data_IF_155825553137
#
_entry.id   IF_155825553137
#
_cell.length_a   1.000
_cell.length_b   1.000
_cell.length_c   1.000
_cell.angle_alpha   90.00
_cell.angle_beta   90.00
_cell.angle_gamma   90.00
#
_symmetry.space_group_name_H-M   'P 1'
#
loop_
_entity.id
_entity.type
_entity.pdbx_description
1 polymer ?
#
# COMPACT_ATOMS: atom_id res chain seq x y z
N UNK A 1 11.67 17.52 15.56
CA UNK A 1 10.58 18.01 16.37
C UNK A 1 9.75 18.44 15.61
N UNK A 2 8.11 17.94 14.81
CA UNK A 2 7.27 18.75 13.93
C UNK A 2 6.02 19.02 14.95
N UNK A 3 5.83 20.29 15.02
CA UNK A 3 5.06 20.64 15.69
C UNK A 3 3.66 19.77 15.78
N UNK A 4 3.23 19.90 17.16
CA UNK A 4 1.63 19.31 17.42
C UNK A 4 0.64 20.23 17.13
N UNK A 5 0.56 19.89 15.52
CA UNK A 5 -1.12 20.59 15.11
C UNK A 5 -2.25 19.02 15.74
N UNK A 6 -2.82 19.72 16.23
CA UNK A 6 -4.14 18.86 16.81
C UNK A 6 -4.77 18.83 15.78
N UNK A 7 -4.98 17.44 15.12
CA UNK A 7 -6.16 17.22 13.94
C UNK A 7 -7.14 16.72 14.95
N UNK A 8 -7.78 17.55 15.06
CA UNK A 8 -9.24 16.98 15.30
C UNK A 8 -10.27 17.42 14.53
N UNK A 9 -9.84 15.86 13.45
CA UNK A 9 -10.68 16.06 12.18
C UNK A 9 -10.97 14.28 12.06
N UNK A 10 -12.43 13.92 12.09
CA UNK A 10 -12.64 12.33 11.64
C UNK A 10 -12.49 11.88 10.56
N UNK A 11 -12.04 11.13 10.36
CA UNK A 11 -11.36 10.56 8.89
C UNK A 11 -12.47 10.10 7.92
N UNK A 12 -13.50 10.87 7.73
CA UNK A 12 -14.14 11.19 7.28
C UNK A 12 -14.95 12.43 6.26
N UNK A 13 -13.83 13.34 6.67
CA UNK A 13 -13.66 14.87 6.07
C UNK A 13 -13.35 15.26 4.92
N UNK A 14 -14.75 15.56 4.25
CA UNK A 14 -14.56 16.14 2.81
C UNK A 14 -13.75 17.30 2.66
N UNK A 15 -12.80 17.29 1.87
CA UNK A 15 -11.47 18.36 1.71
C UNK A 15 -12.36 19.58 0.99
N UNK A 16 -13.01 20.10 1.56
CA UNK A 16 -13.71 21.38 1.22
C UNK A 16 -12.98 22.77 -0.13
N UNK A 17 -11.60 22.54 0.11
CA UNK A 17 -10.34 23.29 -0.35
C UNK A 17 -10.10 24.33 1.01
N UNK A 18 -8.62 24.23 1.38
CA UNK A 18 -8.08 25.33 2.39
C UNK A 18 -6.62 24.91 2.11
N UNK A 19 -5.71 25.48 2.88
CA UNK A 19 -4.36 25.43 3.41
C UNK A 19 -3.45 23.84 2.63
N UNK A 20 -2.64 23.92 1.59
CA UNK A 20 -2.36 22.62 1.31
C UNK A 20 -0.97 22.11 2.35
N UNK A 21 -0.85 22.47 3.45
CA UNK A 21 -0.58 21.61 4.59
C UNK A 21 -0.96 20.88 5.63
N UNK A 22 -2.28 20.58 4.79
CA UNK A 22 -3.25 19.62 5.85
C UNK A 22 -3.23 18.06 5.76
N UNK A 23 -2.64 18.70 4.14
CA UNK A 23 -2.55 16.89 3.30
C UNK A 23 -1.05 16.37 1.80
N UNK A 24 -0.27 16.30 2.69
CA UNK A 24 0.67 15.76 1.61
C UNK A 24 0.45 14.18 1.28
N UNK A 25 -0.22 14.05 0.02
CA UNK A 25 -0.13 13.08 -0.42
C UNK A 25 0.87 12.34 -0.54
N UNK A 26 1.57 11.71 0.16
CA UNK A 26 3.16 10.87 0.07
C UNK A 26 3.00 9.35 0.95
N UNK A 27 4.56 9.01 0.14
CA UNK A 27 4.73 7.76 0.47
C UNK A 27 5.89 7.67 1.50
N UNK A 28 5.82 6.81 2.55
CA UNK A 28 7.20 6.53 2.93
C UNK A 28 8.16 5.76 2.01
N UNK A 29 9.33 6.11 1.87
CA UNK A 29 9.91 5.23 0.83
C UNK A 29 11.30 4.08 1.54
N UNK A 30 11.11 4.24 3.15
CA UNK A 30 12.28 3.67 3.71
C UNK A 30 12.13 2.60 4.63
N UNK A 31 12.98 2.00 4.77
CA UNK A 31 13.22 0.82 6.39
C UNK A 31 12.29 1.10 7.25
N UNK A 32 11.30 0.22 7.44
CA UNK A 32 10.04 0.22 8.55
C UNK A 32 10.67 0.67 10.21
N UNK A 33 11.73 0.98 10.45
CA UNK A 33 12.43 1.74 11.56
C UNK A 33 13.66 2.78 11.28
N UNK A 34 13.01 3.10 9.84
CA UNK A 34 13.78 4.85 9.55
C UNK A 34 13.18 5.89 10.04
N UNK A 35 13.95 6.70 9.63
CA UNK A 35 13.35 8.90 9.26
C UNK A 35 13.51 9.01 8.02
N UNK A 36 13.02 7.75 6.86
CA UNK A 36 13.36 8.26 5.83
C UNK A 36 12.41 9.08 5.43
N UNK A 37 12.99 10.36 4.18
CA UNK A 37 11.78 11.47 4.14
C UNK A 37 10.03 10.69 3.36
N UNK A 38 9.35 11.05 3.78
CA UNK A 38 8.14 10.86 2.77
C UNK A 38 8.50 11.22 1.24
N UNK A 39 8.07 10.74 0.51
CA UNK A 39 7.78 10.80 -0.92
C UNK A 39 6.61 11.21 -1.73
N UNK A 40 5.78 12.51 -1.89
CA UNK A 40 5.06 12.49 -2.86
C UNK A 40 4.48 11.60 -4.04
N UNK A 41 3.29 11.87 -3.90
CA UNK A 41 2.67 10.48 -4.99
C UNK A 41 2.24 11.41 -6.03
N UNK A 42 2.77 11.17 -7.29
CA UNK A 42 2.74 11.92 -8.52
C UNK A 42 1.51 11.80 -9.65
N UNK A 43 0.58 10.75 -8.90
CA UNK A 43 -0.92 10.65 -9.53
C UNK A 43 -0.94 8.84 -9.42
N UNK A 44 -2.11 8.64 -9.89
CA UNK A 44 -2.48 7.19 -9.60
C UNK A 44 -2.08 6.04 -11.48
N UNK A 45 -2.40 4.74 -10.56
CA UNK A 45 -1.71 3.95 -12.01
C UNK A 45 -3.16 3.11 -11.91
N UNK A 46 -3.23 2.21 -13.21
CA UNK A 46 -4.07 1.14 -13.12
C UNK A 46 -3.04 0.01 -12.85
N UNK A 47 -3.42 -1.01 -12.10
CA UNK A 47 -2.16 -1.80 -12.02
C UNK A 47 -2.86 -3.18 -13.77
N UNK A 48 -1.52 -3.33 -14.31
CA UNK A 48 -1.23 -3.95 -14.79
C UNK A 48 -0.62 -5.10 -15.06
N UNK A 49 -0.74 -6.40 -15.61
CA UNK A 49 -0.17 -7.68 -15.41
C UNK A 49 0.82 -6.98 -15.87
N UNK A 50 1.88 -7.95 -14.87
CA UNK A 50 3.39 -8.28 -15.60
C UNK A 50 4.31 -6.59 -15.13
N UNK A 51 4.15 -5.93 -14.67
CA UNK A 51 4.92 -4.78 -14.04
C UNK A 51 4.77 -4.58 -12.80
N UNK A 52 6.23 -4.01 -12.14
CA UNK A 52 6.39 -4.21 -10.51
C UNK A 52 5.97 -3.41 -9.65
N UNK A 53 5.45 -3.54 -9.21
CA UNK A 53 4.75 -2.44 -7.94
C UNK A 53 5.93 -2.17 -6.32
N UNK A 54 5.93 -1.60 -5.74
CA UNK A 54 6.49 -1.43 -4.37
C UNK A 54 5.23 -1.39 -2.91
N UNK A 55 5.44 -1.76 -2.04
CA UNK A 55 4.44 -1.80 -0.87
C UNK A 55 5.47 -1.27 0.16
N UNK A 56 4.76 -0.59 0.83
CA UNK A 56 4.76 0.55 2.09
C UNK A 56 4.08 -0.09 2.96
N UNK A 57 4.79 -1.10 3.93
CA UNK A 57 4.44 -1.64 5.12
C UNK A 57 4.33 -0.85 6.67
N UNK A 58 3.67 -0.59 7.45
CA UNK A 58 3.98 -0.14 8.58
C UNK A 58 4.91 -1.38 9.28
N UNK A 59 5.26 -2.09 9.31
CA UNK A 59 5.79 -3.27 9.72
C UNK A 59 7.12 -3.55 8.82
N UNK A 60 6.59 -3.82 7.78
CA UNK A 60 7.77 -4.37 6.61
C UNK A 60 8.79 -3.27 5.63
N UNK A 61 8.19 -2.12 6.02
CA UNK A 61 8.62 -0.69 5.50
C UNK A 61 8.60 -1.01 3.75
N UNK A 62 9.85 -0.35 3.25
CA UNK A 62 9.32 -0.13 1.36
C UNK A 62 9.97 -1.31 0.95
N UNK A 63 8.97 -2.14 0.51
CA UNK A 63 9.65 -3.62 -0.30
C UNK A 63 9.20 -3.38 -2.08
N UNK A 64 10.14 -3.29 -2.79
CA UNK A 64 9.76 -3.08 -4.03
C UNK A 64 10.12 -4.35 -5.05
N UNK A 65 9.63 -4.31 -6.21
CA UNK A 65 10.15 -5.51 -7.23
C UNK A 65 8.92 -6.39 -7.11
N UNK A 66 7.95 -6.75 -6.31
CA UNK A 66 6.47 -7.06 -6.67
C UNK A 66 5.88 -7.10 -8.12
N UNK A 67 5.70 -8.55 -8.57
CA UNK A 67 5.31 -8.32 -10.07
C UNK A 67 3.81 -8.91 -9.88
N UNK A 68 2.90 -8.09 -10.80
CA UNK A 68 1.37 -8.34 -10.90
C UNK A 68 1.32 -9.42 -11.54
N UNK A 69 0.97 -10.71 -10.87
CA UNK A 69 -0.04 -11.81 -11.44
C UNK A 69 -0.70 -11.91 -12.33
N UNK A 70 -1.72 -11.45 -11.30
CA UNK A 70 -3.26 -11.41 -11.74
C UNK A 70 -4.05 -10.18 -11.02
N UNK A 71 -4.65 -9.44 -12.28
CA UNK A 71 -5.53 -8.31 -11.46
C UNK A 71 -7.25 -8.78 -11.96
N UNK A 72 -7.71 -8.35 -11.41
CA UNK A 72 -9.85 -8.62 -11.19
C UNK A 72 -10.18 -9.87 -10.30
N UNK A 73 -9.16 -10.50 -9.60
CA UNK A 73 -9.15 -11.56 -8.63
C UNK A 73 -10.65 -11.36 -7.25
N UNK A 74 -11.10 -12.62 -7.07
CA UNK A 74 -11.93 -12.80 -5.58
C UNK A 74 -11.41 -13.38 -4.94
N UNK A 75 -10.70 -12.66 -3.90
CA UNK A 75 -10.09 -12.78 -2.34
C UNK A 75 -11.22 -13.24 -1.51
N UNK A 76 -11.31 -14.32 -0.83
CA UNK A 76 -11.70 -14.69 0.29
C UNK A 76 -10.42 -14.85 1.30
N UNK A 77 -11.21 -14.48 2.52
CA UNK A 77 -9.91 -14.45 4.18
C UNK A 77 -10.67 -15.26 4.50
N UNK A 78 -12.00 -15.18 4.84
CA UNK A 78 -12.59 -16.35 5.37
C UNK A 78 -13.63 -16.57 4.60
N UNK A 79 -14.51 -17.85 4.71
CA UNK A 79 -15.31 -18.52 4.05
C UNK A 79 -16.97 -17.59 3.78
N UNK A 80 -16.78 -16.47 4.40
CA UNK A 80 -17.80 -15.43 4.43
C UNK A 80 -17.83 -13.85 3.93
N UNK A 81 -16.25 -13.66 3.86
CA UNK A 81 -15.61 -12.74 3.79
C UNK A 81 -14.68 -12.18 2.58
N UNK A 82 -15.41 -12.37 1.39
CA UNK A 82 -14.73 -12.06 0.32
C UNK A 82 -14.60 -10.82 -0.28
N UNK A 83 -13.90 -10.32 -1.09
CA UNK A 83 -13.55 -8.98 -1.47
C UNK A 83 -12.78 -9.43 -3.09
N UNK A 84 -14.01 -8.41 -4.20
CA UNK A 84 -13.65 -8.38 -5.81
C UNK A 84 -12.36 -7.18 -6.17
N UNK A 85 -12.29 -7.56 -7.42
CA UNK A 85 -11.61 -7.00 -8.08
C UNK A 85 -9.80 -6.86 -7.17
N UNK A 86 -9.66 -7.67 -6.96
CA UNK A 86 -7.97 -7.58 -6.29
C UNK A 86 -7.06 -7.82 -6.64
N UNK A 87 -5.23 -7.06 -6.77
CA UNK A 87 -4.86 -7.66 -7.62
C UNK A 87 -3.81 -9.03 -6.90
N UNK A 88 -3.22 -9.64 -7.30
CA UNK A 88 -2.26 -10.82 -6.56
C UNK A 88 -0.79 -10.34 -7.06
N UNK A 89 0.41 -10.38 -6.47
CA UNK A 89 1.82 -10.15 -6.95
C UNK A 89 2.35 -11.22 -6.08
N UNK A 90 3.79 -11.41 -6.76
CA UNK A 90 4.72 -11.97 -6.39
C UNK A 90 5.84 -11.27 -6.58
N UNK A 91 6.81 -11.16 -5.48
CA UNK A 91 8.16 -10.53 -4.83
C UNK A 91 8.92 -11.62 -6.21
N UNK A 92 9.88 -11.23 -6.91
CA UNK A 92 10.75 -11.56 -8.09
C UNK A 92 12.06 -12.67 -7.29
N UNK A 93 11.93 -11.93 -6.16
CA UNK A 93 13.23 -12.76 -5.01
C UNK A 93 12.93 -13.10 -4.08
N UNK A 94 11.68 -13.81 -4.19
CA UNK A 94 10.87 -14.50 -3.21
C UNK A 94 11.25 -14.03 -1.67
N UNK A 95 11.63 -12.56 -1.95
CA UNK A 95 11.38 -11.84 -0.03
C UNK A 95 9.96 -11.84 0.06
N UNK A 96 9.47 -11.76 1.64
CA UNK A 96 8.28 -11.64 2.29
C UNK A 96 8.37 -10.01 2.19
N UNK A 97 7.34 -9.66 1.17
CA UNK A 97 7.29 -7.92 0.81
C UNK A 97 6.46 -7.63 2.09
N UNK A 98 5.06 -8.53 2.85
CA UNK A 98 4.40 -7.65 3.50
C UNK A 98 3.88 -8.84 4.02
N UNK A 99 3.41 -8.62 5.62
CA UNK A 99 2.41 -8.84 6.17
C UNK A 99 1.93 -8.76 7.26
N UNK A 100 0.98 -9.54 8.40
CA UNK A 100 0.12 -8.70 9.47
C UNK A 100 1.01 -7.67 9.76
N UNK A 101 -0.24 -6.64 9.74
CA UNK A 101 0.01 -5.12 10.40
C UNK A 101 0.77 -4.80 9.20
N UNK A 102 0.67 -4.77 7.84
CA UNK A 102 1.04 -3.82 6.83
C UNK A 102 -0.19 -3.28 6.14
N UNK A 103 -1.09 -3.96 6.57
CA UNK A 103 -2.59 -4.23 5.73
C UNK A 103 -3.62 -2.40 5.63
N UNK A 104 -3.49 -2.16 5.05
CA UNK A 104 -4.15 -0.64 5.03
C UNK A 104 -2.56 0.53 4.24
N UNK A 105 -1.54 0.08 4.26
CA UNK A 105 -0.50 0.68 3.99
C UNK A 105 -0.68 0.41 2.17
N UNK A 106 0.48 1.86 1.77
CA UNK A 106 -0.04 1.99 -0.01
C UNK A 106 0.92 0.96 -0.45
N UNK A 107 -0.06 1.14 -2.06
CA UNK A 107 1.00 0.22 -2.74
C UNK A 107 1.39 1.02 -4.06
N UNK A 108 2.61 1.37 -4.98
CA UNK A 108 2.96 2.07 -5.85
C UNK A 108 3.43 1.75 -6.74
N UNK A 109 3.38 1.92 -7.94
CA UNK A 109 4.16 1.99 -9.15
C UNK A 109 5.79 3.12 -9.17
N UNK A 110 6.69 2.85 -9.40
CA UNK A 110 7.72 3.56 -9.00
C UNK A 110 7.48 4.27 -10.95
N UNK A 111 7.88 5.38 -11.60
CA UNK A 111 7.80 5.29 -12.91
C UNK A 111 8.59 6.67 -13.15
N UNK A 112 9.62 6.56 -13.59
CA UNK A 112 10.81 7.37 -13.63
C UNK A 112 11.34 7.78 -12.28
N UNK A 113 11.37 6.94 -11.25
CA UNK A 113 11.80 6.84 -10.02
C UNK A 113 10.83 8.00 -8.96
N UNK A 114 9.52 8.10 -9.83
CA UNK A 114 8.70 9.14 -9.10
C UNK A 114 7.65 7.77 -8.72
N UNK A 115 7.03 8.05 -7.39
CA UNK A 115 5.63 6.97 -6.64
C UNK A 115 4.51 7.52 -7.72
N UNK A 116 3.50 6.32 -7.82
CA UNK A 116 2.09 6.75 -8.67
C UNK A 116 1.53 5.72 -7.61
N UNK A 117 0.91 6.00 -7.09
CA UNK A 117 -0.41 5.00 -6.41
C UNK A 117 -0.97 4.23 -7.16
N UNK A 118 -0.93 2.63 -6.56
CA UNK A 118 -1.33 1.43 -7.69
C UNK A 118 -2.03 1.08 -6.62
N UNK A 119 -2.48 0.89 -5.63
CA UNK A 119 -3.51 0.47 -4.70
C UNK A 119 -3.16 0.67 -2.84
N UNK A 120 -4.23 -0.20 -2.15
CA UNK A 120 -3.83 -0.20 -0.96
C UNK A 120 -3.46 -1.91 -0.74
N UNK A 121 -2.42 -2.33 0.45
CA UNK A 121 -2.28 -3.35 0.61
C UNK A 121 -3.73 -4.05 1.69
N UNK A 122 -4.32 -5.11 1.05
CA UNK A 122 -5.15 -5.62 1.50
C UNK A 122 -4.92 -7.21 2.55
N UNK A 123 -3.46 -7.84 2.00
CA UNK A 123 -3.31 -9.22 2.99
C UNK A 123 -2.73 -9.65 2.24
N UNK A 124 -2.02 -10.74 2.19
CA UNK A 124 -0.91 -11.99 2.00
C UNK A 124 -1.50 -13.11 1.62
N UNK A 125 -0.46 -14.42 0.80
CA UNK A 125 -1.06 -15.74 0.87
C UNK A 125 0.13 -16.62 1.05
N UNK A 126 -0.39 -18.03 1.42
CA UNK A 126 0.90 -18.61 1.85
C UNK A 126 2.07 -18.05 2.98
N UNK A 127 1.08 -17.41 4.06
CA UNK A 127 1.73 -16.12 4.72
C UNK A 127 2.92 -17.28 6.29
N UNK A 128 4.05 -16.93 5.95
CA UNK A 128 4.99 -17.90 7.12
C UNK A 128 5.61 -17.10 7.93
N UNK A 129 6.29 -17.68 8.85
CA UNK A 129 6.62 -16.67 9.51
C UNK A 129 8.39 -16.10 9.57
N UNK A 130 8.85 -16.16 7.99
CA UNK A 130 9.64 -15.13 7.79
C UNK A 130 9.36 -13.46 7.41
N UNK A 131 9.62 -13.05 8.57
CA UNK A 131 9.19 -11.64 7.76
C UNK A 131 10.28 -10.16 7.91
N UNK A 132 10.20 -9.75 6.82
CA UNK A 132 11.07 -8.61 6.49
C UNK A 132 10.64 -7.92 7.65
N UNK A 133 11.04 -6.83 8.20
CA UNK A 133 10.89 -5.57 9.17
C UNK A 133 10.61 -6.18 10.95
N UNK A 134 9.67 -5.43 11.57
CA UNK A 134 9.45 -6.02 12.85
C UNK A 134 7.84 -6.05 13.38
N UNK A 135 7.65 -7.09 14.02
CA UNK A 135 8.32 -8.28 14.57
C UNK A 135 8.82 -9.38 13.47
N UNK A 136 10.48 -10.22 13.48
CA UNK A 136 10.57 -11.05 12.36
C UNK A 136 10.25 -12.43 13.06
N UNK A 137 9.19 -12.53 14.36
CA UNK A 137 8.94 -13.43 14.90
C UNK A 137 7.94 -14.61 14.53
N UNK A 138 7.90 -15.12 15.25
CA UNK A 138 6.69 -16.62 15.35
C UNK A 138 5.06 -15.99 14.98
N UNK A 139 5.13 -14.82 15.37
CA UNK A 139 3.14 -14.40 15.63
C UNK A 139 2.96 -13.89 14.38
N UNK A 140 4.27 -13.37 13.65
CA UNK A 140 3.94 -12.36 12.23
C UNK A 140 4.15 -13.15 11.02
N UNK A 141 2.54 -13.25 10.25
CA UNK A 141 3.11 -14.40 9.18
C UNK A 141 3.12 -13.20 8.16
N UNK A 142 4.20 -13.37 7.11
CA UNK A 142 4.69 -12.40 6.24
C UNK A 142 4.90 -13.03 4.56
N UNK A 143 4.45 -13.08 3.18
CA UNK A 143 4.39 -13.63 2.19
C UNK A 143 5.52 -12.77 1.33
N UNK A 144 6.22 -13.32 0.05
CA UNK A 144 6.63 -13.01 -0.98
C UNK A 144 5.33 -12.65 -1.90
N UNK A 145 4.09 -13.90 -1.62
CA UNK A 145 2.74 -13.97 -2.28
C UNK A 145 1.60 -12.23 -1.72
N UNK A 146 1.15 -10.96 -2.33
CA UNK A 146 0.40 -10.53 -1.89
C UNK A 146 -0.56 -10.08 -2.61
N UNK A 147 -1.75 -9.71 -1.86
CA UNK A 147 -2.94 -8.87 -2.36
C UNK A 147 -2.94 -7.40 -1.93
N UNK A 148 -3.56 -6.87 -2.97
CA UNK A 148 -3.59 -5.54 -3.13
C UNK A 148 -5.29 -5.02 -3.39
N UNK A 149 -5.92 -4.20 -3.31
CA UNK A 149 -6.84 -3.11 -3.34
C UNK A 149 -6.38 -2.23 -4.25
N UNK A 150 -6.75 -2.50 -5.56
CA UNK A 150 -6.31 -0.95 -6.69
C UNK A 150 -7.42 0.22 -6.28
N UNK A 151 -6.56 1.24 -7.11
CA UNK A 151 -6.95 2.43 -6.18
C UNK A 151 -8.06 2.62 -7.31
N UNK A 152 -8.10 2.27 -9.04
CA UNK A 152 -9.25 2.81 -9.39
C UNK A 152 -10.51 2.04 -8.99
N UNK A 153 -10.34 1.02 -8.42
CA UNK A 153 -11.56 0.13 -7.78
C UNK A 153 -12.11 0.40 -6.44
N UNK A 154 -11.01 1.33 -5.37
CA UNK A 154 -11.57 2.30 -4.32
C UNK A 154 -12.26 3.93 -5.11
N UNK A 155 -12.39 4.28 -6.23
CA UNK A 155 -12.14 5.38 -6.40
C UNK A 155 -13.30 5.26 -7.38
N UNK A 156 -13.71 4.28 -7.85
CA UNK A 156 -14.42 3.98 -9.25
C UNK A 156 -16.52 3.92 -8.30
N UNK A 157 -16.30 4.19 -7.30
CA UNK A 157 -17.88 4.62 -6.83
C UNK A 157 -18.08 6.02 -6.45
N UNK A 158 -17.37 7.06 -6.99
CA UNK A 158 -17.72 8.36 -7.30
C UNK A 158 -17.62 9.13 -5.69
N UNK A 159 -17.45 8.39 -4.50
CA UNK A 159 -17.64 8.88 -2.74
C UNK A 159 -16.47 9.22 -2.66
N UNK A 160 -14.89 9.00 -3.39
CA UNK A 160 -13.85 8.46 -2.93
C UNK A 160 -13.16 9.43 -3.55
N UNK A 161 -11.90 10.27 -3.77
CA UNK A 161 -10.87 11.18 -4.34
C UNK A 161 -9.33 11.14 -4.42
N UNK A 162 -8.85 11.05 -5.20
CA UNK A 162 -7.19 10.83 -4.97
C UNK A 162 -6.75 12.07 -4.69
N UNK A 163 -5.68 12.53 -3.94
CA UNK A 163 -4.74 13.83 -4.04
C UNK A 163 -3.58 13.35 -4.23
N UNK A 164 -2.85 14.33 -5.31
CA UNK A 164 -1.37 14.32 -5.82
C UNK A 164 -0.62 15.52 -5.77
N UNK A 165 0.60 15.46 -5.87
CA UNK A 165 1.54 16.36 -6.21
C UNK A 165 1.75 16.34 -7.83
N UNK A 166 1.56 16.70 -8.65
CA UNK A 166 1.40 16.75 -10.08
C UNK A 166 3.67 16.84 -10.22
#
# INVERSE_FOLDING_TARGET
MLGGGNIGQVDTGIWLGGNLDAFYPAVFTGANNGDSPLTAIRGAVVPVVGTSVCYSGARSGNICGNKIEATGQMTCYTVSQCYANQSITQQTSNIPAVGNGDSGGPVYQSINGQPYGAGIISGIQNGNNSCTGDPSDANRKCSARAIFAPLNAALGNGQWGFNYVP
#
